data_IF_528659627298
#
_entry.id   IF_528659627298
#
_cell.length_a   1.000
_cell.length_b   1.000
_cell.length_c   1.000
_cell.angle_alpha   90.00
_cell.angle_beta   90.00
_cell.angle_gamma   90.00
#
_symmetry.space_group_name_H-M   'P 1'
#
loop_
_entity.id
_entity.type
_entity.pdbx_description
1 polymer ?
#
# COMPACT_ATOMS: atom_id res chain seq x y z
N UNK A 1 8.83 -13.61 0.18
CA UNK A 1 9.39 -12.77 -0.28
C UNK A 1 10.33 -11.49 0.21
N UNK A 2 11.29 -10.95 0.10
CA UNK A 2 11.43 -9.99 0.80
C UNK A 2 10.70 -8.89 0.62
N UNK A 3 10.92 -7.57 1.39
CA UNK A 3 10.29 -6.38 1.17
C UNK A 3 10.92 -5.63 0.28
N UNK A 4 12.11 -5.86 -0.60
CA UNK A 4 12.39 -5.04 -2.15
C UNK A 4 11.15 -5.40 -2.97
N UNK A 5 11.57 -7.18 -2.96
CA UNK A 5 10.29 -7.54 -3.98
C UNK A 5 8.93 -6.99 -3.79
N UNK A 6 8.31 -6.68 -3.01
CA UNK A 6 7.03 -5.99 -3.13
C UNK A 6 6.67 -4.61 -3.93
N UNK A 7 7.75 -3.78 -3.23
CA UNK A 7 8.78 -2.70 -4.00
C UNK A 7 8.46 -2.91 -5.19
N UNK A 8 8.85 -3.59 -5.54
CA UNK A 8 9.73 -3.68 -7.36
C UNK A 8 8.45 -4.90 -8.30
N UNK A 9 7.41 -5.15 -7.80
CA UNK A 9 6.92 -6.44 -8.26
C UNK A 9 5.17 -6.59 -8.06
N UNK A 10 4.85 -6.28 -6.66
CA UNK A 10 3.50 -5.79 -6.29
C UNK A 10 3.21 -4.55 -7.16
N UNK A 11 1.61 -4.46 -7.47
CA UNK A 11 0.69 -3.58 -8.08
C UNK A 11 0.82 -2.88 -6.71
N UNK A 12 0.01 -1.46 -7.10
CA UNK A 12 -1.07 -0.75 -6.44
C UNK A 12 -2.83 -1.35 -6.71
N UNK A 13 -2.98 -1.90 -5.24
CA UNK A 13 -4.12 -2.39 -4.72
C UNK A 13 -4.17 -3.88 -4.68
N UNK A 14 -2.93 -4.33 -4.46
CA UNK A 14 -2.45 -5.82 -3.90
C UNK A 14 -2.85 -5.93 -3.31
N UNK A 15 -3.12 -7.58 -2.18
CA UNK A 15 -3.29 -7.87 -0.86
C UNK A 15 -1.83 -8.72 -0.62
N UNK A 16 -1.72 -8.14 0.89
CA UNK A 16 0.02 -8.22 1.03
C UNK A 16 -0.41 -8.76 2.83
N UNK A 17 0.24 -10.49 2.43
CA UNK A 17 0.69 -10.66 4.32
C UNK A 17 1.81 -10.54 4.24
N UNK A 18 1.84 -10.28 5.67
CA UNK A 18 3.19 -9.68 6.71
C UNK A 18 3.08 -10.41 7.63
N UNK A 19 4.65 -11.09 8.24
CA UNK A 19 5.01 -11.59 9.21
C UNK A 19 6.38 -11.74 9.47
N UNK A 20 6.29 -12.08 10.86
CA UNK A 20 7.69 -11.79 11.68
C UNK A 20 8.02 -13.83 11.92
N UNK A 21 7.36 -14.32 11.12
CA UNK A 21 7.40 -15.96 11.10
C UNK A 21 7.49 -16.83 12.50
N UNK A 22 6.67 -16.06 13.13
CA UNK A 22 6.34 -16.40 14.47
C UNK A 22 4.96 -16.72 14.96
N UNK A 23 5.18 -18.27 15.83
CA UNK A 23 3.56 -18.77 15.47
C UNK A 23 2.82 -18.05 16.63
N UNK A 24 1.66 -17.92 16.15
CA UNK A 24 0.07 -17.05 16.43
C UNK A 24 0.45 -17.81 18.27
N UNK A 25 0.42 -16.68 18.97
CA UNK A 25 0.21 -17.02 20.58
C UNK A 25 -1.12 -17.90 21.39
N UNK A 26 -1.30 -18.83 22.22
CA UNK A 26 -2.56 -19.20 22.44
C UNK A 26 -3.74 -17.69 23.18
N UNK A 27 -4.45 -17.47 22.88
CA UNK A 27 -5.33 -16.37 22.71
C UNK A 27 -5.71 -15.93 24.38
N UNK A 28 -5.30 -16.68 25.20
CA UNK A 28 -5.77 -16.57 26.79
C UNK A 28 -4.35 -15.11 26.76
N UNK A 29 -3.32 -15.43 26.66
CA UNK A 29 -2.01 -14.61 26.27
C UNK A 29 -2.25 -13.16 25.66
N UNK A 30 -2.70 -12.32 25.99
CA UNK A 30 -3.91 -11.14 24.95
C UNK A 30 -3.06 -10.40 24.55
N UNK A 31 -1.96 -10.03 25.73
CA UNK A 31 -0.44 -9.04 25.64
C UNK A 31 0.46 -9.85 24.44
N UNK A 32 0.44 -11.00 24.55
CA UNK A 32 1.12 -11.66 23.23
C UNK A 32 0.96 -11.79 21.99
N UNK A 33 -0.75 -12.02 22.40
CA UNK A 33 -1.39 -12.16 21.06
C UNK A 33 -1.37 -10.61 20.74
N UNK A 34 -1.49 -9.67 21.04
CA UNK A 34 -1.47 -8.16 20.32
C UNK A 34 -0.21 -8.03 19.97
N UNK A 35 1.16 -8.59 20.79
CA UNK A 35 2.63 -7.87 20.41
C UNK A 35 2.56 -8.77 18.72
N UNK A 36 1.88 -10.09 18.79
CA UNK A 36 2.25 -10.44 17.32
C UNK A 36 1.20 -10.28 16.30
N UNK A 37 0.23 -9.83 16.37
CA UNK A 37 -0.79 -9.00 15.45
C UNK A 37 -0.07 -7.78 15.24
N UNK A 38 0.65 -7.21 16.01
CA UNK A 38 1.56 -6.22 14.76
C UNK A 38 2.32 -6.34 13.92
N UNK A 39 3.19 -6.95 14.27
CA UNK A 39 4.06 -8.15 13.29
C UNK A 39 3.37 -8.80 12.27
N UNK A 40 2.59 -9.69 12.49
CA UNK A 40 1.73 -10.62 11.88
C UNK A 40 0.08 -9.60 11.14
N UNK A 41 -0.22 -9.74 9.81
CA UNK A 41 -1.15 -9.38 9.39
C UNK A 41 -1.38 -9.26 7.70
N UNK A 42 -2.43 -8.32 7.55
CA UNK A 42 -2.36 -8.44 5.93
C UNK A 42 -2.93 -6.93 5.71
N UNK A 43 -2.80 -6.23 4.81
CA UNK A 43 -3.22 -4.88 3.91
C UNK A 43 -3.08 -4.66 2.62
N UNK A 44 -4.05 -3.99 2.27
CA UNK A 44 -3.91 -3.49 1.15
C UNK A 44 -2.82 -2.57 0.49
N UNK A 45 -1.81 -2.23 -0.67
CA UNK A 45 -0.85 -2.00 -0.85
C UNK A 45 -1.39 -0.89 -1.78
N UNK A 46 -1.25 0.57 -0.99
CA UNK A 46 -1.68 2.18 -1.08
C UNK A 46 -0.75 3.07 -1.83
N UNK A 47 0.67 2.89 -1.64
CA UNK A 47 1.39 3.78 -1.89
C UNK A 47 2.66 3.11 -2.13
N UNK A 48 3.99 3.51 -2.81
CA UNK A 48 5.46 3.77 -2.55
C UNK A 48 5.94 5.24 -2.12
N UNK A 49 6.79 4.94 -2.14
CA UNK A 49 7.65 6.19 -2.01
C UNK A 49 9.40 5.59 -2.59
N UNK A 50 9.89 6.16 -3.59
CA UNK A 50 11.38 6.17 -3.85
C UNK A 50 12.04 6.81 -2.18
N UNK A 51 13.98 5.68 -2.14
CA UNK A 51 13.96 6.36 -1.82
C UNK A 51 14.82 7.84 -1.62
N UNK A 52 15.31 8.71 -0.72
CA UNK A 52 16.03 9.53 -0.89
C UNK A 52 17.40 9.48 -0.43
N UNK A 53 18.40 9.92 -1.44
CA UNK A 53 19.96 10.02 -0.89
C UNK A 53 20.77 11.31 -1.49
N UNK A 54 20.55 12.15 -0.15
CA UNK A 54 21.56 13.52 -0.38
C UNK A 54 22.13 13.63 0.60
N UNK A 55 23.58 14.50 0.23
CA UNK A 55 24.54 14.93 0.87
C UNK A 55 24.52 14.82 2.70
N UNK A 56 23.35 15.11 2.94
CA UNK A 56 23.20 15.39 4.57
C UNK A 56 22.27 14.06 5.49
N UNK A 57 21.37 13.39 4.09
CA UNK A 57 20.22 12.33 4.56
C UNK A 57 19.88 11.60 3.60
N UNK A 58 20.58 10.42 4.09
CA UNK A 58 19.56 9.06 3.37
C UNK A 58 18.50 8.62 3.06
N UNK A 59 17.78 7.99 3.15
CA UNK A 59 16.22 7.02 3.56
C UNK A 59 16.02 5.76 2.43
N UNK A 60 15.63 4.83 2.87
CA UNK A 60 15.44 3.88 1.82
C UNK A 60 14.09 3.74 1.24
N UNK A 61 13.75 3.33 -0.26
CA UNK A 61 12.32 3.42 -0.15
C UNK A 61 11.54 2.70 0.75
N UNK A 62 10.27 3.01 0.37
CA UNK A 62 8.89 2.71 1.69
C UNK A 62 7.93 2.24 0.69
N UNK A 63 6.99 1.41 1.45
CA UNK A 63 5.57 1.41 0.70
C UNK A 63 4.54 1.80 1.93
N UNK A 64 3.62 1.28 1.54
CA UNK A 64 2.27 1.87 2.68
C UNK A 64 1.24 1.05 2.45
N UNK A 65 0.93 0.10 3.27
CA UNK A 65 -0.40 -0.89 3.29
C UNK A 65 -1.44 -0.19 4.04
N UNK A 66 -2.51 -0.63 3.51
CA UNK A 66 -3.79 -0.01 4.40
C UNK A 66 -4.36 -1.27 5.08
N UNK A 67 -4.65 -1.31 6.44
CA UNK A 67 -4.90 -2.16 7.71
C UNK A 67 -6.26 -2.68 7.74
N UNK A 68 -6.77 -1.12 8.23
CA UNK A 68 -8.01 -1.24 8.55
C UNK A 68 -8.80 0.22 8.39
N UNK A 69 -10.22 0.21 8.27
CA UNK A 69 -10.77 1.44 8.48
C UNK A 69 -11.81 1.31 9.29
N UNK A 70 -11.96 1.95 9.95
CA UNK A 70 -13.16 2.31 10.90
C UNK A 70 -14.19 3.33 10.77
N UNK A 71 -14.91 2.99 10.79
CA UNK A 71 -16.59 3.86 10.76
C UNK A 71 -17.42 3.21 11.53
N UNK A 72 -18.27 4.79 11.67
CA UNK A 72 -19.46 5.31 12.55
C UNK A 72 -20.31 5.70 11.93
N UNK A 73 -21.77 5.47 11.46
CA UNK A 73 -22.53 5.84 11.62
C UNK A 73 -22.75 6.66 9.32
N UNK A 74 -22.15 5.92 9.11
CA UNK A 74 -21.48 6.00 7.95
C UNK A 74 -20.22 6.80 7.25
N UNK A 75 -19.22 7.82 8.36
CA UNK A 75 -18.66 7.90 8.20
C UNK A 75 -17.33 7.30 8.64
N UNK A 76 -16.17 7.46 8.24
CA UNK A 76 -14.41 7.00 7.97
C UNK A 76 -14.18 7.85 9.29
N UNK A 77 -13.64 6.92 10.69
CA UNK A 77 -13.44 7.90 11.61
C UNK A 77 -12.10 7.76 12.16
N UNK A 78 -11.34 6.37 11.49
CA UNK A 78 -9.66 5.68 11.47
C UNK A 78 -9.44 5.41 10.38
N UNK A 79 -8.60 5.53 9.77
CA UNK A 79 -7.61 4.85 8.96
C UNK A 79 -6.20 4.61 9.24
N UNK A 80 -5.90 2.89 9.23
CA UNK A 80 -4.90 2.54 10.00
C UNK A 80 -4.29 2.42 8.52
N UNK A 81 -3.08 2.86 8.55
CA UNK A 81 -2.21 2.28 7.49
C UNK A 81 -0.58 2.28 8.33
N UNK A 82 -0.24 1.62 7.58
CA UNK A 82 1.85 1.26 8.17
C UNK A 82 2.46 1.21 6.79
N UNK A 83 3.64 1.67 7.15
CA UNK A 83 4.56 2.25 6.48
C UNK A 83 5.75 0.80 6.42
N UNK A 84 6.51 0.24 5.88
CA UNK A 84 7.49 -0.56 5.72
C UNK A 84 8.65 0.08 4.82
N UNK A 85 9.87 -0.44 5.52
CA UNK A 85 11.09 -0.11 4.37
C UNK A 85 11.28 -1.19 3.82
N UNK A 86 12.21 -0.82 2.42
CA UNK A 86 12.60 -2.17 1.62
C UNK A 86 13.94 -2.68 2.67
N UNK A 87 13.86 -2.81 3.55
CA UNK A 87 15.30 -2.86 4.60
C UNK A 87 14.22 -3.76 5.83
N UNK A 88 13.16 -3.42 5.77
CA UNK A 88 11.98 -4.75 6.81
C UNK A 88 12.77 -5.76 6.77
N UNK A 89 12.74 -6.78 7.87
CA UNK A 89 13.00 -7.91 8.65
C UNK A 89 11.95 -8.94 8.32
N UNK A 90 10.27 -8.19 7.92
CA UNK A 90 9.52 -8.88 8.37
C UNK A 90 9.76 -9.99 7.09
N UNK A 91 8.41 -11.30 6.57
CA UNK A 91 8.28 -11.73 5.68
C UNK A 91 7.27 -10.90 4.87
N UNK A 92 6.97 -10.84 3.35
CA UNK A 92 5.76 -10.60 2.85
C UNK A 92 5.52 -11.78 1.84
N UNK A 93 4.59 -11.52 1.10
CA UNK A 93 3.66 -12.44 0.37
C UNK A 93 2.40 -11.54 -0.22
N UNK A 94 2.30 -11.28 -1.41
CA UNK A 94 1.60 -11.31 -2.50
C UNK A 94 0.03 -12.25 -2.10
N UNK A 95 -0.89 -12.33 -1.60
CA UNK A 95 -1.55 -12.87 -1.52
C UNK A 95 -3.17 -12.82 -2.50
N UNK A 96 -3.16 -11.42 -3.41
CA UNK A 96 -4.40 -10.88 -3.95
C UNK A 96 -4.17 -9.80 -5.04
N UNK A 97 -4.11 -10.12 -6.32
CA UNK A 97 -3.45 -8.92 -7.45
C UNK A 97 -4.49 -8.23 -7.87
N UNK A 98 -4.87 -6.86 -8.35
CA UNK A 98 -6.15 -6.52 -8.89
C UNK A 98 -6.13 -7.04 -10.47
N UNK A 99 -7.25 -7.55 -11.17
CA UNK A 99 -7.21 -8.11 -12.31
C UNK A 99 -7.58 -7.27 -13.08
N UNK A 100 -7.11 -7.55 -14.32
CA UNK A 100 -7.10 -6.61 -15.75
C UNK A 100 -8.65 -6.07 -15.94
N UNK A 101 -8.32 -4.88 -16.16
CA UNK A 101 -10.23 -4.39 -16.71
C UNK A 101 -10.38 -3.81 -14.76
N UNK A 102 -10.23 -4.09 -13.79
CA UNK A 102 -10.33 -3.09 -12.60
C UNK A 102 -9.84 -1.65 -13.04
N UNK A 103 -10.17 -0.48 -12.13
CA UNK A 103 -9.72 0.76 -12.13
C UNK A 103 -9.12 1.37 -10.77
N UNK A 104 -8.26 1.74 -10.48
CA UNK A 104 -7.79 2.25 -9.47
C UNK A 104 -7.69 4.32 -9.68
N UNK A 105 -8.12 4.87 -8.71
CA UNK A 105 -8.85 5.84 -8.34
C UNK A 105 -7.16 5.89 -7.51
N UNK A 106 -6.50 6.80 -8.33
CA UNK A 106 -5.17 7.85 -7.38
C UNK A 106 -4.82 9.23 -7.59
N UNK A 107 -4.51 9.44 -6.11
CA UNK A 107 -4.01 11.10 -5.68
C UNK A 107 -2.58 10.98 -5.86
N UNK A 108 -1.92 12.17 -6.21
CA UNK A 108 -0.38 12.38 -6.19
C UNK A 108 -0.03 12.96 -5.12
N UNK A 109 0.42 12.20 -4.05
CA UNK A 109 1.22 12.92 -2.81
C UNK A 109 2.44 13.26 -2.82
N UNK A 110 3.31 14.27 -3.05
CA UNK A 110 4.72 14.58 -3.39
C UNK A 110 4.93 14.38 -4.40
N UNK A 111 5.43 13.30 -4.22
CA UNK A 111 6.43 12.45 -6.22
C UNK A 111 6.03 11.07 -6.11
N UNK A 112 4.90 10.55 -5.70
CA UNK A 112 4.26 9.12 -5.72
C UNK A 112 2.92 9.41 -5.56
N UNK A 113 2.12 8.33 -6.27
CA UNK A 113 0.09 7.65 -6.11
C UNK A 113 0.23 7.15 -5.05
N UNK A 114 -1.00 7.61 -4.47
CA UNK A 114 -1.67 6.80 -3.32
C UNK A 114 -2.87 6.77 -3.83
N UNK A 115 -3.46 5.28 -3.63
CA UNK A 115 -4.56 4.87 -3.95
C UNK A 115 -5.66 4.82 -2.85
N UNK A 116 -6.22 5.76 -3.60
CA UNK A 116 -7.50 5.93 -2.86
C UNK A 116 -8.95 4.86 -2.89
N UNK A 117 -9.26 4.09 -4.31
CA UNK A 117 -10.04 3.50 -4.08
C UNK A 117 -9.46 2.78 -5.24
N UNK A 118 -9.76 0.92 -5.23
CA UNK A 118 -9.98 0.27 -6.15
C UNK A 118 -11.25 -0.61 -6.68
N UNK A 119 -11.62 -0.35 -7.63
CA UNK A 119 -13.60 -0.05 -8.07
C UNK A 119 -13.00 -1.57 -9.12
N UNK A 120 -14.50 -2.21 -9.51
CA UNK A 120 -14.13 -3.24 -10.13
C UNK A 120 -13.84 -2.63 -11.96
N UNK A 121 -14.27 -1.52 -12.40
CA UNK A 121 -14.18 -1.23 -13.36
C UNK A 121 -14.06 0.41 -13.69
N UNK A 122 -14.18 0.82 -14.59
CA UNK A 122 -13.85 2.37 -15.05
C UNK A 122 -15.18 2.86 -14.07
N UNK A 123 -16.69 2.53 -14.51
CA UNK A 123 -17.73 2.95 -14.29
C UNK A 123 -17.89 2.98 -12.70
N UNK A 124 -17.34 2.39 -12.11
CA UNK A 124 -17.34 2.43 -10.67
C UNK A 124 -16.24 2.75 -10.14
N UNK A 125 -15.03 3.33 -10.79
CA UNK A 125 -14.39 4.53 -10.05
C UNK A 125 -14.69 5.90 -10.15
N UNK A 126 -15.54 6.07 -11.88
CA UNK A 126 -16.29 7.34 -12.04
C UNK A 126 -17.53 7.62 -10.74
N UNK A 127 -18.18 6.58 -10.75
CA UNK A 127 -19.48 6.67 -9.60
C UNK A 127 -18.71 7.02 -7.70
N UNK A 128 -17.67 6.63 -7.91
CA UNK A 128 -16.64 6.97 -6.52
C UNK A 128 -16.22 8.05 -6.07
N UNK A 129 -15.97 8.55 -7.41
CA UNK A 129 -15.30 10.02 -7.39
C UNK A 129 -16.14 10.86 -7.34
N UNK A 130 -17.55 10.42 -7.85
CA UNK A 130 -18.49 11.31 -7.67
C UNK A 130 -19.27 12.18 -6.15
N UNK A 131 -19.02 10.44 -5.74
CA UNK A 131 -19.28 10.74 -4.29
C UNK A 131 -18.36 11.21 -3.21
N UNK A 132 -17.06 11.21 -3.80
CA UNK A 132 -15.75 11.02 -2.57
C UNK A 132 -15.01 13.08 -3.14
N UNK A 133 -15.31 13.27 -4.01
CA UNK A 133 -14.99 14.46 -4.24
C UNK A 133 -13.15 14.94 -4.34
N UNK A 134 -12.57 13.73 -4.44
CA UNK A 134 -11.00 14.16 -4.28
C UNK A 134 -10.60 14.62 -5.19
N UNK A 135 -9.84 16.01 -4.97
CA UNK A 135 -9.22 17.09 -6.14
C UNK A 135 -7.73 16.27 -6.53
N UNK A 136 -7.80 16.32 -7.99
CA UNK A 136 -6.91 15.76 -8.87
C UNK A 136 -6.25 14.28 -8.46
N UNK A 137 -7.79 13.79 -8.29
CA UNK A 137 -7.67 12.41 -8.76
C UNK A 137 -7.88 11.45 -10.21
N UNK A 138 -6.99 10.51 -10.24
CA UNK A 138 -6.98 10.29 -11.83
C UNK A 138 -7.46 8.71 -11.65
N UNK A 139 -7.90 8.38 -12.68
CA UNK A 139 -8.28 6.66 -12.98
C UNK A 139 -7.00 6.29 -13.69
N UNK A 140 -7.09 4.96 -13.52
CA UNK A 140 -6.14 4.37 -14.08
C UNK A 140 -6.72 2.50 -14.16
N UNK A 141 -6.60 2.44 -15.07
CA UNK A 141 -7.21 0.91 -15.75
C UNK A 141 -6.04 -0.20 -14.93
N UNK A 142 -6.05 -1.53 -14.60
CA UNK A 142 -5.11 -2.19 -14.36
C UNK A 142 -5.17 -3.13 -15.83
N UNK A 143 -3.76 -3.24 -16.09
CA UNK A 143 -3.58 -4.12 -17.46
C UNK A 143 -3.24 -5.10 -17.30
N UNK A 144 -3.00 -6.12 -18.43
CA UNK A 144 -2.31 -6.98 -18.23
C UNK A 144 -1.13 -7.54 -19.53
N UNK A 145 0.10 -7.78 -18.76
CA UNK A 145 0.75 -7.63 -17.34
C UNK A 145 0.63 -6.33 -16.68
N UNK A 146 -0.10 -6.14 -15.66
CA UNK A 146 0.07 -4.97 -14.79
C UNK A 146 1.35 -4.38 -14.09
N UNK A 147 2.22 -4.04 -14.45
CA UNK A 147 3.39 -4.29 -14.66
C UNK A 147 3.72 -2.59 -13.83
N UNK A 148 4.14 -2.79 -12.52
CA UNK A 148 4.95 -1.71 -11.92
C UNK A 148 6.22 -1.11 -12.52
N UNK A 149 5.61 0.34 -12.44
CA UNK A 149 6.73 1.29 -13.08
C UNK A 149 6.97 2.08 -12.14
N UNK A 150 8.28 2.19 -11.59
CA UNK A 150 8.93 2.90 -9.60
C UNK A 150 10.03 2.72 -9.70
N UNK A 151 10.20 3.95 -9.88
CA UNK A 151 12.35 4.30 -9.25
C UNK A 151 12.13 3.99 -7.94
N UNK A 152 13.61 2.81 -7.77
CA UNK A 152 13.88 3.14 -6.54
C UNK A 152 14.65 4.30 -5.81
N UNK A 153 15.33 5.25 -6.19
CA UNK A 153 15.54 6.50 -5.72
C UNK A 153 15.02 7.61 -6.13
N UNK A 154 14.90 8.91 -5.45
CA UNK A 154 14.77 10.05 -6.72
C UNK A 154 15.48 10.63 -7.42
N UNK A 155 14.92 10.60 -8.80
CA UNK A 155 15.27 11.01 -9.82
C UNK A 155 16.25 12.64 -9.42
N UNK A 156 17.48 12.54 -9.09
CA UNK A 156 18.11 13.72 -8.52
C UNK A 156 18.04 14.94 -9.72
N UNK A 157 16.98 15.99 -9.09
CA UNK A 157 16.37 16.86 -9.56
C UNK A 157 17.97 17.58 -10.16
N UNK A 158 18.03 17.87 -11.37
CA UNK A 158 19.21 18.60 -12.15
C UNK A 158 18.88 19.99 -11.67
N UNK A 159 19.92 20.86 -10.60
CA UNK A 159 20.09 21.63 -10.22
C UNK A 159 20.60 23.06 -11.45
#
# INVERSE_FOLDING_TARGET
MSPMDIYCHAPLGAKIRFSNGEPRPPDRCTRKVKAWENDNGTGTLIEYRPGCESTTYSSPPTFALHLATYSSGGVQILVVRRIYSVVSRLDFEIVERPRPGMARVLTVIGEGDELRHLAADEAAAQAWLGEHRYHNARIELVDDPDAPNRPLFRGRAAA
#
